data_IF_290330623293
#
_entry.id   IF_290330623293
#
_cell.length_a   1.000
_cell.length_b   1.000
_cell.length_c   1.000
_cell.angle_alpha   90.00
_cell.angle_beta   90.00
_cell.angle_gamma   90.00
#
_symmetry.space_group_name_H-M   'P 1'
#
loop_
_entity.id
_entity.type
_entity.pdbx_description
1 polymer ?
#
# COMPACT_ATOMS: atom_id res chain seq x y z
N UNK A 1 -0.91 -5.09 -24.64
CA UNK A 1 -0.80 -6.83 -24.27
C UNK A 1 0.89 -6.13 -23.70
N UNK A 2 1.11 -6.94 -22.44
CA UNK A 2 2.07 -7.35 -21.57
C UNK A 2 3.07 -8.00 -22.38
N UNK A 3 4.28 -9.04 -22.08
CA UNK A 3 4.92 -10.39 -22.75
C UNK A 3 6.05 -10.38 -21.13
N UNK A 4 6.24 -11.62 -20.80
CA UNK A 4 6.74 -12.02 -19.88
C UNK A 4 8.47 -12.08 -20.21
N UNK A 5 9.49 -11.15 -19.91
CA UNK A 5 10.46 -10.79 -20.29
C UNK A 5 11.45 -11.85 -19.17
N UNK A 6 12.78 -12.36 -19.97
CA UNK A 6 13.39 -13.30 -19.27
C UNK A 6 14.69 -12.04 -18.08
N UNK A 7 13.91 -12.41 -17.12
CA UNK A 7 15.41 -12.09 -15.76
C UNK A 7 16.52 -12.86 -15.64
N UNK A 8 17.60 -12.54 -15.18
CA UNK A 8 18.62 -12.71 -14.88
C UNK A 8 18.51 -13.02 -13.35
N UNK A 9 19.69 -13.96 -12.67
CA UNK A 9 19.65 -14.22 -11.40
C UNK A 9 18.37 -14.53 -10.44
N UNK A 10 18.71 -14.65 -9.54
CA UNK A 10 17.48 -15.20 -8.59
C UNK A 10 18.12 -16.66 -7.81
N UNK A 11 17.18 -16.99 -6.64
CA UNK A 11 17.33 -18.05 -5.71
C UNK A 11 15.87 -18.56 -5.38
N UNK A 12 15.91 -19.87 -5.28
CA UNK A 12 14.55 -20.51 -4.81
C UNK A 12 14.78 -21.42 -3.07
N UNK A 13 14.36 -20.28 -2.24
CA UNK A 13 14.03 -20.53 -0.88
C UNK A 13 12.78 -21.32 -0.90
N UNK A 14 13.32 -22.02 0.49
CA UNK A 14 12.26 -22.97 0.99
C UNK A 14 10.72 -21.64 0.92
N UNK A 15 9.42 -21.99 0.48
CA UNK A 15 8.63 -21.00 0.51
C UNK A 15 7.42 -20.95 1.80
N UNK A 16 7.90 -22.30 2.65
CA UNK A 16 7.14 -21.97 3.83
C UNK A 16 6.24 -21.19 3.91
N UNK A 17 4.69 -21.49 2.77
CA UNK A 17 3.50 -20.32 3.01
C UNK A 17 2.27 -21.28 3.66
N UNK A 18 2.81 -21.86 5.21
CA UNK A 18 1.90 -22.72 5.39
C UNK A 18 0.12 -22.23 5.91
N UNK A 19 0.48 -20.25 5.80
CA UNK A 19 -0.52 -19.74 6.12
C UNK A 19 -1.58 -19.22 4.68
N UNK A 20 -1.08 -19.71 3.60
CA UNK A 20 -1.65 -19.42 2.52
C UNK A 20 -3.34 -19.10 2.46
N UNK A 21 -3.34 -20.64 3.27
CA UNK A 21 -5.23 -20.93 3.17
C UNK A 21 -5.59 -20.31 4.18
N UNK A 22 -5.25 -19.80 5.42
CA UNK A 22 -5.71 -19.89 6.25
C UNK A 22 -6.84 -18.04 6.25
N UNK A 23 -7.98 -17.85 6.41
CA UNK A 23 -8.91 -16.78 6.13
C UNK A 23 -8.15 -15.63 6.77
N UNK A 24 -8.12 -14.57 6.27
CA UNK A 24 -7.97 -13.39 7.45
C UNK A 24 -8.98 -13.31 8.65
N UNK A 25 -8.67 -12.97 9.58
CA UNK A 25 -8.74 -12.60 10.94
C UNK A 25 -8.59 -11.60 12.08
N UNK A 26 -9.71 -11.16 12.60
CA UNK A 26 -9.45 -9.74 13.45
C UNK A 26 -8.69 -10.27 14.44
N UNK A 27 -7.87 -9.51 14.85
CA UNK A 27 -7.60 -9.67 16.14
C UNK A 27 -8.01 -9.05 17.15
N UNK A 28 -8.24 -9.13 18.37
CA UNK A 28 -9.13 -8.50 19.81
C UNK A 28 -8.60 -7.22 19.76
N UNK A 29 -9.11 -6.41 19.85
CA UNK A 29 -9.37 -4.92 20.13
C UNK A 29 -8.17 -4.57 21.09
N UNK A 30 -7.09 -3.92 21.55
CA UNK A 30 -5.71 -3.83 22.27
C UNK A 30 -6.87 -2.95 23.74
N UNK A 31 -6.42 -3.15 24.62
CA UNK A 31 -6.45 -2.19 25.51
C UNK A 31 -6.20 -0.76 25.84
N UNK A 32 -4.52 -0.57 25.02
CA UNK A 32 -3.95 0.49 24.82
C UNK A 32 -3.31 0.12 23.90
N UNK A 33 -3.01 0.78 22.83
CA UNK A 33 -1.96 1.36 21.58
C UNK A 33 -1.01 2.34 22.05
N UNK A 34 0.38 2.27 21.42
CA UNK A 34 1.32 3.00 20.87
C UNK A 34 1.73 3.19 19.66
N UNK A 35 1.62 4.33 19.57
CA UNK A 35 1.74 4.64 18.06
C UNK A 35 2.76 5.60 17.56
N UNK A 36 3.66 5.26 16.95
CA UNK A 36 5.38 5.84 16.77
C UNK A 36 4.92 6.86 15.95
N UNK A 37 5.33 8.20 15.37
CA UNK A 37 4.99 9.07 14.62
C UNK A 37 6.15 9.24 13.59
N UNK A 38 7.03 8.21 13.44
CA UNK A 38 7.69 7.58 12.17
C UNK A 38 7.71 6.56 11.49
N UNK A 39 6.64 5.75 11.22
CA UNK A 39 6.56 5.05 10.73
C UNK A 39 5.89 4.68 9.10
N UNK A 40 6.77 5.83 8.60
CA UNK A 40 7.30 5.58 7.35
C UNK A 40 8.23 6.32 7.01
N UNK A 41 9.36 6.26 5.67
CA UNK A 41 10.00 7.22 5.47
C UNK A 41 10.07 8.52 5.02
N UNK A 42 11.09 9.04 5.82
CA UNK A 42 10.77 10.84 5.46
C UNK A 42 11.19 11.42 6.69
N UNK A 43 10.48 12.84 7.08
CA UNK A 43 10.36 12.78 9.01
C UNK A 43 9.41 12.90 9.49
N UNK A 44 9.93 12.44 11.00
CA UNK A 44 8.83 11.89 11.61
C UNK A 44 7.70 13.38 11.87
N UNK A 45 6.26 12.41 12.07
CA UNK A 45 5.25 13.42 11.72
C UNK A 45 5.15 13.89 13.24
N UNK A 46 4.90 15.32 13.72
CA UNK A 46 4.58 16.24 14.73
C UNK A 46 3.31 15.87 15.04
N UNK A 47 3.23 15.36 16.64
CA UNK A 47 1.76 15.07 17.43
C UNK A 47 0.91 16.56 17.08
N UNK A 48 -0.30 15.88 16.30
CA UNK A 48 -1.29 17.17 16.57
C UNK A 48 -2.80 16.35 17.89
N UNK A 49 -1.91 15.97 19.09
CA UNK A 49 -3.37 15.76 19.30
C UNK A 49 -2.52 16.10 21.08
N UNK A 50 -3.35 16.56 22.38
CA UNK A 50 -2.92 16.20 23.46
C UNK A 50 -3.21 15.38 24.53
N UNK A 51 -2.72 15.20 25.66
CA UNK A 51 -2.98 14.26 26.55
C UNK A 51 -4.51 14.74 27.25
N UNK A 52 -5.48 13.46 27.17
CA UNK A 52 -6.81 13.77 27.56
C UNK A 52 -7.46 13.97 26.26
N UNK A 53 -7.10 14.26 25.11
CA UNK A 53 -8.29 14.19 23.81
C UNK A 53 -8.77 12.74 23.56
N UNK A 54 -9.93 12.80 23.53
CA UNK A 54 -10.89 11.47 22.88
C UNK A 54 -10.99 11.75 20.94
N UNK A 55 -10.59 10.29 21.05
CA UNK A 55 -9.99 10.13 19.40
C UNK A 55 -10.80 8.78 19.28
N UNK A 56 -11.11 9.13 17.83
CA UNK A 56 -11.97 7.75 17.22
C UNK A 56 -10.61 6.93 16.06
N UNK A 57 -11.01 5.91 15.58
CA UNK A 57 -10.41 5.42 14.30
C UNK A 57 -10.55 6.41 13.19
N UNK A 58 -9.39 6.75 12.97
CA UNK A 58 -9.20 7.44 11.59
C UNK A 58 -8.78 9.17 12.00
N UNK A 59 -8.86 9.32 13.61
CA UNK A 59 -8.42 10.38 13.88
C UNK A 59 -7.45 10.96 13.32
N UNK A 60 -7.37 11.95 13.21
CA UNK A 60 -5.55 12.35 12.90
C UNK A 60 -4.66 12.82 13.78
N UNK A 61 -3.95 12.18 14.44
CA UNK A 61 -2.99 12.23 15.30
C UNK A 61 -1.70 12.55 15.34
N UNK A 62 -1.41 13.04 13.92
CA UNK A 62 0.37 13.23 13.43
C UNK A 62 0.27 13.71 12.16
N UNK A 63 1.25 14.94 12.06
CA UNK A 63 0.88 15.40 10.41
C UNK A 63 2.45 16.24 9.96
N UNK A 64 2.97 16.39 9.33
CA UNK A 64 4.37 16.63 8.65
C UNK A 64 4.20 17.78 7.64
N UNK A 65 5.22 18.01 7.24
CA UNK A 65 5.83 18.98 5.81
C UNK A 65 6.99 18.10 5.11
N UNK A 66 6.76 18.23 3.78
CA UNK A 66 7.68 17.70 2.72
C UNK A 66 7.15 15.73 2.52
N UNK A 67 8.49 15.25 2.67
CA UNK A 67 8.02 13.83 2.39
C UNK A 67 7.70 13.27 3.85
N UNK A 68 5.76 12.59 3.84
CA UNK A 68 5.67 12.21 5.09
C UNK A 68 4.24 11.51 4.53
N UNK A 69 3.51 10.80 5.54
CA UNK A 69 2.27 10.35 5.02
C UNK A 69 1.55 10.61 6.95
N UNK A 70 0.40 11.20 6.70
CA UNK A 70 -0.15 11.37 8.07
C UNK A 70 -0.39 9.96 8.66
N UNK A 71 -0.56 10.43 9.76
CA UNK A 71 -0.41 9.28 11.00
C UNK A 71 -1.49 9.33 11.54
N UNK A 72 -2.72 8.22 11.57
CA UNK A 72 -4.44 8.26 12.47
C UNK A 72 -3.89 7.28 13.48
N UNK A 73 -4.95 7.58 14.60
CA UNK A 73 -5.58 6.86 15.23
C UNK A 73 -6.06 5.35 14.96
N UNK A 74 -5.83 3.80 15.50
CA UNK A 74 -6.32 3.05 15.00
C UNK A 74 -7.37 2.12 16.14
N UNK A 75 -7.67 2.91 17.20
CA UNK A 75 -8.62 2.89 18.32
C UNK A 75 -9.63 3.76 18.76
N UNK A 76 -10.33 3.71 19.38
CA UNK A 76 -11.36 5.13 19.67
C UNK A 76 -11.12 4.77 21.13
N UNK A 77 -11.10 6.15 21.78
CA UNK A 77 -10.75 5.97 23.34
C UNK A 77 -9.35 7.34 23.59
N UNK A 78 -8.98 7.53 24.56
CA UNK A 78 -8.11 9.02 25.10
C UNK A 78 -6.42 8.94 24.81
N UNK A 79 -6.24 9.77 24.51
CA UNK A 79 -4.75 10.09 24.80
C UNK A 79 -4.12 10.42 25.98
N UNK A 80 -3.35 8.91 26.60
CA UNK A 80 -2.51 8.74 27.95
C UNK A 80 -1.21 9.67 27.68
N UNK A 81 -1.07 9.62 26.68
CA UNK A 81 0.46 10.08 26.61
C UNK A 81 1.12 10.79 24.91
N UNK A 82 1.98 12.21 25.07
CA UNK A 82 2.40 12.20 23.87
C UNK A 82 3.92 12.41 24.26
N UNK A 83 4.87 11.60 24.88
CA UNK A 83 5.86 11.96 24.17
C UNK A 83 6.80 11.75 23.71
N UNK A 84 8.45 11.81 23.58
CA UNK A 84 9.61 11.48 22.35
C UNK A 84 10.00 10.19 23.05
N UNK A 85 10.30 9.20 22.13
CA UNK A 85 10.96 7.77 22.97
C UNK A 85 11.82 7.57 22.06
N UNK A 86 12.80 6.53 22.70
CA UNK A 86 13.61 6.06 21.96
C UNK A 86 12.53 4.60 21.40
N UNK A 87 12.88 4.21 20.08
CA UNK A 87 12.32 3.19 19.42
C UNK A 87 13.07 1.66 19.11
N UNK A 88 12.70 0.88 19.06
CA UNK A 88 13.50 -0.25 18.67
C UNK A 88 14.54 -0.39 17.64
N UNK A 89 13.86 0.96 16.60
CA UNK A 89 14.84 0.62 15.59
C UNK A 89 16.16 1.59 15.93
N UNK A 90 16.19 1.98 17.27
CA UNK A 90 17.15 2.90 17.68
C UNK A 90 16.97 4.81 17.08
N UNK A 91 15.83 4.48 16.52
CA UNK A 91 15.55 6.02 16.15
C UNK A 91 15.06 6.36 17.42
N UNK A 92 14.98 7.81 17.49
CA UNK A 92 14.18 8.65 18.93
C UNK A 92 12.90 9.13 18.04
N UNK A 93 11.69 9.14 18.46
CA UNK A 93 10.68 10.13 17.76
C UNK A 93 9.28 9.97 18.33
N UNK A 94 8.43 11.21 18.41
CA UNK A 94 7.20 11.17 19.00
C UNK A 94 6.32 9.96 18.77
N UNK A 95 5.39 9.71 20.49
CA UNK A 95 5.18 8.57 20.50
C UNK A 95 3.56 8.84 21.25
N UNK A 96 2.43 8.41 20.36
CA UNK A 96 0.85 8.96 20.84
C UNK A 96 0.88 7.68 21.39
N UNK A 97 0.45 7.44 22.90
CA UNK A 97 -0.30 6.70 23.68
C UNK A 97 -1.93 6.58 23.92
N UNK A 98 -2.91 5.88 22.78
CA UNK A 98 -3.82 5.75 23.40
C UNK A 98 -4.31 4.55 24.28
N UNK A 99 -5.47 5.05 25.30
CA UNK A 99 -6.30 3.79 25.95
C UNK A 99 -7.69 4.08 25.42
N UNK A 100 -7.64 2.56 24.60
CA UNK A 100 -8.54 2.38 23.86
C UNK A 100 -10.21 2.14 24.70
N UNK A 101 -11.21 3.20 24.61
CA UNK A 101 -12.64 2.45 25.25
C UNK A 101 -13.18 0.96 24.84
N UNK A 102 -12.81 0.32 24.04
CA UNK A 102 -13.09 -0.87 23.63
C UNK A 102 -14.19 -0.81 22.60
N UNK A 103 -14.98 0.42 22.27
CA UNK A 103 -16.19 0.70 20.96
C UNK A 103 -15.48 0.64 20.04
N UNK A 104 -14.08 0.81 19.23
CA UNK A 104 -13.66 0.88 17.83
C UNK A 104 -14.53 1.68 17.42
N UNK A 105 -15.15 3.15 17.78
CA UNK A 105 -15.40 3.72 16.59
C UNK A 105 -14.87 4.63 15.66
N UNK A 106 -15.40 4.48 14.70
CA UNK A 106 -15.28 5.08 13.67
C UNK A 106 -14.95 7.04 13.77
N UNK A 107 -13.80 8.01 13.77
CA UNK A 107 -14.03 8.97 13.15
C UNK A 107 -15.48 9.45 12.58
N UNK A 108 -17.07 10.48 13.21
CA UNK A 108 -17.52 11.00 12.54
C UNK A 108 -17.41 11.94 11.66
N UNK A 109 -16.29 12.33 11.54
CA UNK A 109 -15.73 13.52 10.80
C UNK A 109 -15.49 12.71 9.43
N UNK A 110 -14.99 11.48 9.39
CA UNK A 110 -14.75 10.74 8.24
C UNK A 110 -15.73 10.95 6.86
N UNK A 111 -15.05 11.38 5.93
CA UNK A 111 -16.00 11.66 4.69
C UNK A 111 -15.19 10.71 3.60
N UNK A 112 -16.31 10.74 2.88
CA UNK A 112 -15.57 10.18 1.58
C UNK A 112 -14.69 10.34 0.00
N UNK A 113 -13.64 10.80 0.24
CA UNK A 113 -12.70 11.71 -0.47
C UNK A 113 -13.17 11.63 -1.90
N UNK A 114 -14.27 12.70 -1.88
CA UNK A 114 -13.71 13.31 -4.10
C UNK A 114 -12.82 14.09 -4.45
N UNK A 115 -12.68 14.02 -5.77
CA UNK A 115 -11.54 14.28 -6.56
C UNK A 115 -12.03 14.61 -8.40
N UNK A 116 -11.48 15.87 -8.58
CA UNK A 116 -11.71 16.46 -9.80
C UNK A 116 -10.95 16.63 -11.20
N UNK A 117 -9.46 16.83 -9.94
CA UNK A 117 -8.19 16.95 -10.74
C UNK A 117 -7.04 15.93 -10.17
N UNK A 118 -5.70 15.54 -10.85
CA UNK A 118 -4.81 14.55 -10.54
C UNK A 118 -4.15 15.24 -9.33
N UNK A 119 -4.17 16.41 -9.17
CA UNK A 119 -3.49 17.19 -7.87
C UNK A 119 -4.34 16.67 -6.68
N UNK A 120 -6.18 16.97 -6.71
CA UNK A 120 -6.57 16.89 -5.80
C UNK A 120 -6.67 14.92 -5.45
N UNK A 121 -6.31 14.20 -6.33
CA UNK A 121 -6.66 12.65 -6.35
C UNK A 121 -5.05 12.38 -5.34
N UNK A 122 -3.86 12.57 -5.71
CA UNK A 122 -2.43 12.78 -5.06
C UNK A 122 -3.23 13.37 -3.38
N UNK A 123 -3.60 14.28 -3.47
CA UNK A 123 -3.96 14.91 -2.46
C UNK A 123 -4.23 13.69 -1.39
N UNK A 124 -5.85 13.54 -2.01
CA UNK A 124 -6.73 12.48 -0.76
C UNK A 124 -5.91 11.08 -1.08
N UNK A 125 -4.98 10.82 -1.88
CA UNK A 125 -3.72 9.73 -1.33
C UNK A 125 -3.34 10.42 0.09
N UNK A 126 -2.24 11.38 -0.29
CA UNK A 126 -1.39 11.78 1.34
C UNK A 126 -2.68 12.10 2.13
N UNK A 127 -3.74 12.48 2.10
CA UNK A 127 -4.21 12.59 3.54
C UNK A 127 -4.82 10.84 3.68
N UNK A 128 -5.55 9.95 3.31
CA UNK A 128 -5.09 8.79 3.72
C UNK A 128 -3.84 7.94 4.67
N UNK A 129 -3.29 8.72 4.24
CA UNK A 129 -1.88 8.22 5.72
C UNK A 129 -1.46 6.54 4.52
N UNK A 130 -2.10 6.37 3.46
CA UNK A 130 -1.13 5.01 2.42
C UNK A 130 0.38 4.99 2.17
N UNK A 131 1.18 4.27 2.76
CA UNK A 131 2.19 4.05 2.78
C UNK A 131 2.56 2.78 1.67
N UNK A 132 3.34 2.37 1.26
CA UNK A 132 4.29 1.46 0.78
C UNK A 132 4.21 -0.10 1.55
N UNK A 133 3.05 -0.82 1.40
CA UNK A 133 2.58 -1.91 2.63
C UNK A 133 3.74 -3.02 2.43
N UNK A 134 4.14 -3.06 1.18
CA UNK A 134 5.10 -4.57 0.60
C UNK A 134 6.34 -4.07 0.70
N UNK A 135 6.86 -3.29 1.36
CA UNK A 135 8.01 -2.96 2.20
C UNK A 135 8.83 -1.29 2.88
N UNK A 136 9.77 -0.51 2.45
CA UNK A 136 10.06 0.47 3.37
C UNK A 136 9.07 1.85 3.96
N UNK A 137 7.70 1.33 3.78
CA UNK A 137 6.60 2.35 4.05
C UNK A 137 6.83 3.64 3.56
N UNK A 138 7.04 3.86 2.27
CA UNK A 138 7.97 4.84 1.27
C UNK A 138 6.32 5.45 1.12
N UNK A 139 6.27 6.80 1.83
CA UNK A 139 4.77 7.15 1.00
C UNK A 139 3.95 7.33 0.13
N UNK A 140 3.06 6.58 -0.39
CA UNK A 140 2.37 6.57 -1.79
C UNK A 140 2.09 7.39 -2.94
N UNK A 141 1.35 8.48 -1.95
CA UNK A 141 1.37 10.11 -2.56
C UNK A 141 2.46 10.71 -3.31
N UNK A 142 3.67 10.51 -2.69
CA UNK A 142 4.82 10.82 -3.62
C UNK A 142 5.47 9.87 -4.54
N UNK A 143 5.43 8.81 -4.88
CA UNK A 143 5.40 7.95 -5.60
C UNK A 143 4.67 8.64 -6.98
N UNK A 144 3.24 8.61 -6.82
CA UNK A 144 2.21 9.12 -7.99
C UNK A 144 2.69 10.84 -8.36
N UNK A 145 3.67 11.30 -8.17
CA UNK A 145 4.32 12.80 -8.49
C UNK A 145 4.88 12.70 -9.47
N UNK A 146 4.66 12.75 -10.92
CA UNK A 146 5.71 12.71 -12.19
C UNK A 146 6.99 13.75 -11.96
N UNK A 147 8.23 13.99 -11.62
CA UNK A 147 8.78 14.58 -12.08
C UNK A 147 8.44 15.91 -13.19
N UNK A 148 9.21 16.70 -13.21
CA UNK A 148 8.90 17.70 -14.79
C UNK A 148 9.41 17.33 -15.70
N UNK A 149 8.69 16.92 -16.95
CA UNK A 149 9.74 16.20 -18.20
C UNK A 149 9.35 14.89 -18.21
N UNK A 150 9.04 14.18 -17.43
CA UNK A 150 8.44 12.73 -17.41
C UNK A 150 6.92 12.54 -16.77
N UNK A 151 6.53 11.26 -17.29
CA UNK A 151 5.32 10.67 -17.66
C UNK A 151 5.59 9.05 -17.25
N UNK A 152 4.42 8.27 -16.01
CA UNK A 152 4.13 7.47 -15.98
C UNK A 152 3.25 6.77 -17.22
N UNK A 153 3.86 6.02 -18.00
CA UNK A 153 2.71 5.07 -19.17
C UNK A 153 2.49 3.55 -18.75
N UNK A 154 3.24 3.19 -17.24
CA UNK A 154 2.68 1.66 -16.95
C UNK A 154 2.47 2.36 -15.34
N UNK A 155 1.32 1.37 -14.52
CA UNK A 155 1.09 0.95 -13.41
C UNK A 155 1.70 -0.22 -13.39
N UNK A 156 2.38 -0.59 -12.47
CA UNK A 156 3.12 -2.16 -12.02
C UNK A 156 2.71 -2.70 -10.99
N UNK A 157 2.01 -3.01 -11.05
CA UNK A 157 1.20 -3.91 -9.56
C UNK A 157 2.07 -5.24 -8.72
N UNK A 158 3.06 -4.53 -7.89
CA UNK A 158 3.79 -5.45 -7.52
C UNK A 158 2.46 -6.92 -6.66
N UNK A 159 2.50 -8.11 -6.47
CA UNK A 159 2.14 -8.84 -6.07
C UNK A 159 2.72 -10.15 -6.19
N UNK A 160 4.02 -10.30 -6.08
CA UNK A 160 4.93 -11.42 -5.84
C UNK A 160 5.26 -11.82 -4.53
N UNK A 161 5.30 -11.05 -3.96
CA UNK A 161 5.42 -11.61 -2.32
C UNK A 161 6.01 -12.87 -2.63
N UNK A 162 7.81 -12.59 -2.96
CA UNK A 162 8.89 -13.32 -3.02
C UNK A 162 9.17 -14.20 -1.47
N UNK A 163 9.01 -13.27 -0.82
CA UNK A 163 9.95 -13.72 0.52
C UNK A 163 9.08 -14.95 1.24
N UNK A 164 9.65 -16.08 1.85
CA UNK A 164 9.86 -17.21 2.21
C UNK A 164 8.54 -16.26 3.88
N UNK A 165 7.56 -17.19 4.09
CA UNK A 165 6.79 -17.32 5.39
C UNK A 165 4.97 -15.81 5.05
N UNK A 166 5.54 -15.41 4.15
CA UNK A 166 4.72 -13.86 3.47
C UNK A 166 3.34 -14.38 3.39
N UNK A 167 2.39 -14.43 3.71
CA UNK A 167 1.08 -14.67 2.90
C UNK A 167 -0.09 -13.55 2.83
N UNK A 168 0.46 -12.25 3.09
CA UNK A 168 -0.67 -11.16 3.27
C UNK A 168 -1.11 -10.57 1.96
N UNK A 169 -0.35 -10.76 0.91
CA UNK A 169 -0.61 -10.17 -0.38
C UNK A 169 -1.38 -10.93 -0.73
N UNK A 170 -1.15 -12.58 -1.18
CA UNK A 170 -1.87 -13.83 -1.06
C UNK A 170 -3.51 -13.09 -0.75
N UNK A 171 -3.09 -13.25 0.43
CA UNK A 171 -4.69 -13.48 0.91
C UNK A 171 -5.25 -11.81 0.65
N UNK A 172 -5.30 -10.78 0.64
CA UNK A 172 -5.33 -9.79 -0.70
C UNK A 172 -6.23 -9.91 -1.80
N UNK A 173 -5.26 -10.74 -2.48
CA UNK A 173 -5.72 -11.18 -3.96
C UNK A 173 -6.70 -12.37 -3.83
N UNK A 174 -7.14 -12.98 -2.86
CA UNK A 174 -7.89 -14.19 -2.81
C UNK A 174 -9.66 -13.62 -2.08
N UNK A 175 -9.45 -12.48 -1.18
CA UNK A 175 -10.15 -12.40 -0.15
C UNK A 175 -10.93 -10.94 -0.65
N UNK A 176 -10.14 -10.16 -1.45
CA UNK A 176 -9.99 -8.71 -2.06
C UNK A 176 -9.91 -8.48 -3.24
N UNK A 177 -10.00 -9.07 -4.07
CA UNK A 177 -9.58 -9.28 -5.56
C UNK A 177 -10.33 -7.86 -6.36
N UNK A 178 -11.30 -8.02 -6.25
CA UNK A 178 -12.60 -6.64 -6.54
C UNK A 178 -12.03 -5.53 -5.96
N UNK A 179 -11.75 -5.28 -5.02
CA UNK A 179 -10.93 -3.98 -4.36
C UNK A 179 -9.65 -3.78 -4.81
N UNK A 180 -8.74 -4.83 -5.29
CA UNK A 180 -7.97 -4.68 -5.82
C UNK A 180 -7.48 -3.81 -7.48
N UNK A 181 -8.88 -4.53 -8.19
CA UNK A 181 -9.02 -4.34 -9.27
C UNK A 181 -9.57 -2.65 -9.72
N UNK A 182 -10.34 -2.50 -9.12
CA UNK A 182 -11.31 -1.34 -8.53
C UNK A 182 -10.10 0.09 -8.48
N UNK A 183 -9.08 -0.24 -7.41
CA UNK A 183 -8.17 0.51 -7.18
C UNK A 183 -7.25 0.96 -7.97
N UNK A 184 -6.66 -0.08 -8.80
CA UNK A 184 -5.40 0.08 -10.03
C UNK A 184 -6.39 1.01 -11.14
N UNK A 185 -7.82 0.54 -11.47
CA UNK A 185 -8.58 1.20 -12.44
C UNK A 185 -8.55 2.89 -11.74
N UNK A 186 -8.68 2.92 -10.26
CA UNK A 186 -8.93 4.25 -9.89
C UNK A 186 -7.75 5.27 -10.19
N UNK A 187 -6.28 4.65 -9.92
CA UNK A 187 -5.31 5.14 -10.38
C UNK A 187 -4.81 5.63 -11.29
N UNK A 188 -4.74 3.95 -12.41
CA UNK A 188 -4.35 4.40 -13.86
C UNK A 188 -5.68 5.82 -14.07
N UNK A 189 -6.78 5.87 -14.08
CA UNK A 189 -7.35 6.82 -14.36
C UNK A 189 -7.53 8.82 -14.26
N UNK A 190 -7.15 8.82 -12.37
CA UNK A 190 -6.72 9.66 -12.28
C UNK A 190 -5.35 10.00 -12.51
N UNK A 191 -4.41 8.95 -12.46
CA UNK A 191 -3.22 9.84 -12.81
C UNK A 191 -2.85 9.54 -14.87
N UNK A 192 -3.65 9.48 -15.57
CA UNK A 192 -4.30 8.96 -17.07
C UNK A 192 -2.86 8.07 -17.63
N UNK A 193 -3.08 6.99 -16.57
CA UNK A 193 -1.68 6.03 -17.07
C UNK A 193 -2.58 4.76 -18.16
N UNK A 194 -2.15 5.01 -19.15
CA UNK A 194 -2.66 3.84 -20.36
C UNK A 194 -2.49 2.44 -19.80
N UNK A 195 -2.08 2.26 -19.31
CA UNK A 195 -2.09 0.63 -18.89
C UNK A 195 -1.71 0.24 -17.43
N UNK A 196 -1.92 -0.42 -17.36
CA UNK A 196 -1.80 -1.58 -15.73
C UNK A 196 -1.28 -3.05 -16.23
N UNK A 197 -0.01 -3.24 -15.53
CA UNK A 197 0.40 -4.85 -15.40
C UNK A 197 0.08 -5.69 -13.79
N UNK A 198 -0.42 -6.08 -13.71
CA UNK A 198 -0.18 -6.74 -11.88
C UNK A 198 0.95 -8.24 -12.40
N UNK A 199 1.92 -8.17 -11.79
CA UNK A 199 2.85 -9.18 -11.52
C UNK A 199 2.25 -10.10 -10.50
N UNK A 200 2.20 -11.44 -10.60
CA UNK A 200 2.20 -12.41 -9.86
C UNK A 200 2.65 -13.63 -10.00
N UNK A 201 3.29 -14.51 -8.99
CA UNK A 201 4.74 -15.46 -9.45
C UNK A 201 3.19 -16.79 -9.34
N UNK A 202 3.78 -17.40 -10.11
CA UNK A 202 3.35 -18.99 -10.70
C UNK A 202 3.30 -19.73 -9.86
N UNK A 203 3.30 -19.62 -8.53
CA UNK A 203 2.99 -20.35 -7.33
C UNK A 203 1.55 -19.48 -6.69
N UNK A 204 0.61 -19.42 -7.57
CA UNK A 204 -0.14 -18.50 -6.97
C UNK A 204 -1.36 -18.49 -8.07
N UNK A 205 -1.60 -19.86 -8.59
CA UNK A 205 -2.79 -19.66 -9.84
C UNK A 205 -3.97 -19.20 -9.45
N UNK A 206 -4.28 -19.23 -7.97
CA UNK A 206 -6.28 -19.12 -7.41
C UNK A 206 -5.72 -17.76 -7.34
N UNK A 207 -5.05 -17.01 -7.31
CA UNK A 207 -4.97 -15.23 -6.75
C UNK A 207 -4.86 -14.85 -8.41
N UNK A 208 -4.27 -15.94 -9.51
CA UNK A 208 -4.39 -14.97 -10.72
C UNK A 208 -6.20 -15.21 -11.30
N UNK A 209 -6.45 -16.51 -11.07
CA UNK A 209 -7.84 -16.47 -11.67
C UNK A 209 -8.89 -15.75 -10.80
N UNK A 210 -8.61 -15.48 -9.34
CA UNK A 210 -9.46 -14.43 -8.79
C UNK A 210 -9.74 -13.12 -9.34
N UNK A 211 -8.01 -12.65 -9.51
CA UNK A 211 -7.89 -10.69 -10.08
C UNK A 211 -8.76 -11.15 -11.45
N UNK A 212 -8.14 -11.93 -12.76
CA UNK A 212 -8.83 -12.76 -13.95
C UNK A 212 -10.42 -12.39 -14.11
N UNK A 213 -10.83 -12.92 -13.16
CA UNK A 213 -12.43 -12.99 -12.91
C UNK A 213 -12.50 -11.53 -12.61
N UNK A 214 -12.00 -10.75 -11.74
CA UNK A 214 -12.46 -9.37 -11.39
C UNK A 214 -12.15 -8.69 -12.64
N UNK A 215 -11.56 -8.79 -13.19
CA UNK A 215 -11.26 -8.03 -14.57
C UNK A 215 -12.07 -7.87 -15.24
N UNK A 216 -12.36 -9.56 -15.57
CA UNK A 216 -13.71 -9.30 -16.51
C UNK A 216 -15.27 -9.68 -16.18
N UNK A 217 -15.46 -9.13 -14.78
CA UNK A 217 -16.68 -8.57 -14.43
C UNK A 217 -16.37 -6.96 -14.10
N UNK A 218 -15.78 -6.47 -14.82
CA UNK A 218 -15.54 -5.17 -14.51
C UNK A 218 -15.66 -4.72 -15.85
N UNK A 219 -15.22 -5.49 -16.55
CA UNK A 219 -15.05 -5.05 -18.36
C UNK A 219 -13.64 -4.21 -18.38
N UNK A 220 -12.93 -4.55 -17.65
CA UNK A 220 -11.20 -3.75 -18.14
C UNK A 220 -10.55 -4.04 -18.81
N UNK A 221 -10.35 -5.49 -19.26
CA UNK A 221 -9.85 -6.08 -19.74
C UNK A 221 -8.30 -5.25 -20.90
N UNK A 222 -8.84 -4.01 -21.36
CA UNK A 222 -8.22 -3.71 -21.98
C UNK A 222 -7.13 -2.36 -21.46
N UNK A 223 -7.59 -2.18 -20.24
CA UNK A 223 -6.85 -1.79 -19.57
C UNK A 223 -5.79 -2.90 -18.25
N UNK A 224 -6.23 -3.39 -17.66
CA UNK A 224 -5.42 -4.11 -16.87
C UNK A 224 -5.13 -5.69 -17.50
N UNK A 225 -4.10 -6.09 -17.01
CA UNK A 225 -3.68 -7.71 -17.34
C UNK A 225 -2.77 -7.79 -16.73
N UNK A 226 -3.07 -9.26 -16.24
CA UNK A 226 -2.35 -10.00 -15.15
C UNK A 226 -1.33 -10.73 -16.24
N UNK A 227 0.15 -10.56 -15.37
CA UNK A 227 0.98 -11.97 -15.39
C UNK A 227 1.69 -12.49 -14.77
N UNK A 228 1.81 -14.01 -15.18
CA UNK A 228 2.53 -14.82 -14.20
C UNK A 228 4.19 -15.10 -14.61
N UNK A 229 4.91 -14.53 -13.40
CA UNK A 229 6.04 -14.71 -13.36
C UNK A 229 6.81 -16.19 -12.42
N UNK A 230 7.69 -16.15 -13.04
CA UNK A 230 8.80 -17.64 -12.25
C UNK A 230 8.59 -17.36 -10.93
N UNK A 231 8.37 -17.91 -10.07
CA UNK A 231 9.00 -18.06 -8.66
C UNK A 231 10.62 -17.90 -8.53
N UNK A 232 10.70 -16.69 -8.52
CA UNK A 232 12.19 -16.90 -7.56
C UNK A 232 12.63 -15.58 -6.63
N UNK A 233 13.39 -15.67 -6.03
CA UNK A 233 13.92 -14.61 -5.03
C UNK A 233 15.24 -13.68 -5.59
N UNK A 234 14.97 -12.51 -5.76
CA UNK A 234 14.05 -11.34 -5.39
C UNK A 234 13.12 -11.25 -6.62
N UNK A 235 12.47 -11.68 -7.10
CA UNK A 235 11.24 -11.79 -8.25
C UNK A 235 10.81 -10.43 -8.05
N UNK A 236 10.19 -10.19 -6.75
CA UNK A 236 9.46 -8.99 -6.08
C UNK A 236 10.16 -7.71 -6.29
N UNK A 237 11.27 -7.55 -6.39
CA UNK A 237 12.38 -6.39 -6.33
C UNK A 237 11.79 -5.63 -7.33
N UNK A 238 11.66 -4.47 -7.40
CA UNK A 238 10.76 -3.19 -8.11
C UNK A 238 11.30 -3.16 -9.75
N UNK A 239 12.87 -3.35 -9.55
CA UNK A 239 13.45 -2.97 -10.57
C UNK A 239 13.98 -4.31 -11.76
N UNK A 240 13.35 -5.45 -11.28
CA UNK A 240 13.15 -6.66 -11.60
C UNK A 240 12.06 -7.06 -12.16
N UNK A 241 10.63 -6.72 -11.71
CA UNK A 241 9.37 -7.04 -12.01
C UNK A 241 9.22 -5.75 -12.71
N UNK A 242 9.67 -4.37 -13.05
CA UNK A 242 9.63 -3.66 -13.81
C UNK A 242 10.02 -4.43 -15.72
N UNK A 243 11.97 -5.17 -15.84
CA UNK A 243 12.24 -5.83 -16.17
C UNK A 243 11.32 -6.83 -16.83
N UNK A 244 11.33 -7.62 -15.96
CA UNK A 244 10.61 -8.96 -15.74
C UNK A 244 9.00 -9.06 -17.25
N UNK A 245 8.01 -7.57 -16.92
CA UNK A 245 6.42 -7.52 -16.99
C UNK A 245 6.65 -6.38 -17.98
N UNK A 246 7.46 -5.47 -18.34
CA UNK A 246 7.26 -4.41 -19.05
C UNK A 246 8.15 -4.44 -20.35
N UNK A 247 9.82 -5.55 -20.42
CA UNK A 247 10.76 -5.45 -21.17
C UNK A 247 11.63 -4.26 -21.20
N UNK A 248 11.31 -3.06 -19.98
CA UNK A 248 11.74 -2.23 -20.10
C UNK A 248 13.00 -2.02 -18.95
N UNK A 249 14.54 -1.55 -19.01
CA UNK A 249 15.15 -1.68 -17.91
C UNK A 249 15.41 -0.09 -17.05
N UNK A 250 15.03 -0.18 -16.01
CA UNK A 250 15.34 0.94 -14.89
C UNK A 250 17.13 1.21 -15.00
N UNK A 251 17.62 2.36 -15.32
CA UNK A 251 19.59 2.67 -15.89
C UNK A 251 19.69 2.98 -14.00
N UNK A 252 20.94 2.45 -14.10
CA UNK A 252 21.98 2.48 -13.01
C UNK A 252 21.47 3.85 -12.06
N UNK A 253 21.35 3.76 -10.63
CA UNK A 253 20.96 4.95 -10.09
C UNK A 253 19.62 5.48 -10.65
N UNK A 254 18.77 5.00 -11.26
CA UNK A 254 17.86 5.45 -11.57
C UNK A 254 16.41 4.84 -10.83
N UNK A 255 15.35 5.62 -10.92
CA UNK A 255 13.79 5.23 -10.41
C UNK A 255 12.82 4.51 -11.33
N UNK A 256 11.85 3.79 -11.03
CA UNK A 256 11.17 3.58 -11.98
C UNK A 256 10.35 4.24 -12.79
N UNK A 257 10.43 5.29 -12.20
CA UNK A 257 9.91 6.28 -13.46
C UNK A 257 10.86 6.28 -14.69
N UNK A 258 11.85 6.75 -14.45
CA UNK A 258 12.82 6.47 -15.60
C UNK A 258 12.56 5.67 -16.96
N UNK A 259 12.29 4.28 -16.04
CA UNK A 259 10.96 3.62 -17.19
C UNK A 259 9.82 3.56 -17.39
N UNK A 260 9.27 4.99 -16.98
CA UNK A 260 7.87 5.24 -17.22
C UNK A 260 6.68 4.29 -16.69
N UNK A 261 7.55 3.78 -15.25
CA UNK A 261 6.74 3.15 -14.84
C UNK A 261 5.94 3.61 -13.15
N UNK A 262 4.92 3.82 -12.48
CA UNK A 262 4.72 3.98 -11.28
C UNK A 262 4.41 2.27 -10.62
N UNK A 263 5.53 1.79 -10.01
CA UNK A 263 5.39 0.43 -9.10
C UNK A 263 4.84 0.68 -7.84
N UNK A 264 3.66 -0.02 -7.42
CA UNK A 264 2.91 0.10 -6.12
C UNK A 264 2.36 -1.92 -5.78
N UNK A 265 2.53 -1.84 -4.44
CA UNK A 265 2.70 -3.05 -4.27
C UNK A 265 0.79 -3.55 -4.08
N UNK A 266 0.60 -4.75 -4.30
CA UNK A 266 -0.69 -5.05 -3.85
C UNK A 266 -2.09 -4.55 -3.15
N UNK A 267 -1.44 -4.79 -2.06
CA UNK A 267 -1.88 -4.44 -0.76
C UNK A 267 -1.87 -3.02 -0.71
N UNK A 268 -1.16 -1.97 -1.19
CA UNK A 268 -1.03 -0.55 -1.20
C UNK A 268 -2.51 -0.35 -2.21
N UNK A 269 -2.39 -0.60 -3.12
CA UNK A 269 -3.25 -0.63 -4.24
C UNK A 269 -4.79 -0.57 -3.26
N UNK A 270 -4.99 -1.76 -2.68
CA UNK A 270 -6.00 -1.92 -2.15
C UNK A 270 -6.58 -1.20 -0.80
N UNK A 271 -5.53 -0.74 -0.19
CA UNK A 271 -5.81 0.15 0.44
C UNK A 271 -5.87 1.50 -0.09
N UNK A 272 -5.08 2.03 -1.32
CA UNK A 272 -5.77 3.55 -1.74
C UNK A 272 -7.00 3.65 -2.16
N UNK A 273 -7.70 2.16 -2.56
CA UNK A 273 -9.48 2.01 -2.76
C UNK A 273 -9.94 1.99 -1.68
N UNK A 274 -9.49 1.65 -0.85
CA UNK A 274 -10.56 1.51 0.69
C UNK A 274 -10.84 2.86 1.28
N UNK A 275 -10.04 3.65 1.19
CA UNK A 275 -9.74 5.18 1.37
C UNK A 275 -10.91 5.99 0.65
N UNK A 276 -10.88 5.28 -0.72
CA UNK A 276 -11.72 6.08 -1.84
C UNK A 276 -13.67 5.73 -1.83
N UNK A 277 -13.99 4.54 -1.09
CA UNK A 277 -14.85 3.70 -0.40
C UNK A 277 -15.55 3.94 0.77
N UNK A 278 -14.35 4.36 1.44
CA UNK A 278 -15.10 4.20 3.00
C UNK A 278 -14.83 5.54 4.06
N UNK A 279 -13.78 6.45 3.10
CA UNK A 279 -13.16 7.40 3.93
C UNK A 279 -12.46 7.09 5.01
N UNK A 280 -12.06 5.39 5.10
CA UNK A 280 -11.14 5.18 6.61
C UNK A 280 -9.62 5.44 5.77
N UNK A 281 -8.63 6.00 6.55
CA UNK A 281 -7.08 5.91 6.48
C UNK A 281 -6.97 4.63 6.90
N UNK A 282 -5.54 4.59 6.60
CA UNK A 282 -4.79 3.58 6.69
C UNK A 282 -4.65 3.51 8.14
N UNK A 283 -5.12 2.77 8.96
CA UNK A 283 -4.86 2.35 10.22
C UNK A 283 -4.99 0.65 10.91
N UNK A 284 -5.26 -0.11 9.70
CA UNK A 284 -5.27 -1.30 9.90
C UNK A 284 -4.47 -2.24 8.74
N UNK A 285 -3.57 -3.26 8.53
CA UNK A 285 -3.21 -4.37 7.73
C UNK A 285 -3.45 -5.49 8.01
N UNK A 286 -3.40 -6.50 7.01
CA UNK A 286 -2.99 -7.80 7.31
C UNK A 286 -1.08 -8.16 7.41
N UNK A 287 -1.21 -8.76 7.83
CA UNK A 287 0.56 -9.50 8.77
C UNK A 287 0.28 -10.98 8.47
#
# INVERSE_FOLDING_TARGET
MFSLHKTLGGVHPPQCKDTRDCPCTWIEPPSKVRIPLNMHIGAPCTPCVEVGDHVYIGTLIGTGEGLYAPIHASVSGTVTSVATEKLPTGATAPVVEITSDGKMENDPALEVPTYTTKDEFIACVRNSGVVGLGGASFPTWFKMQAPAGKKFEFVVVNAMECEPYITSDYRQMIEHAERVIDGVVRISRALEIPAVVIGVEDNKPEAVESLNKAIAEKGVSDLVEVLMVPTKYPAGGEKVLIEATTGRAVPAGGLPIDAGCLVLNVTTVSRVEEYFRYGVPLVRRTI
#
